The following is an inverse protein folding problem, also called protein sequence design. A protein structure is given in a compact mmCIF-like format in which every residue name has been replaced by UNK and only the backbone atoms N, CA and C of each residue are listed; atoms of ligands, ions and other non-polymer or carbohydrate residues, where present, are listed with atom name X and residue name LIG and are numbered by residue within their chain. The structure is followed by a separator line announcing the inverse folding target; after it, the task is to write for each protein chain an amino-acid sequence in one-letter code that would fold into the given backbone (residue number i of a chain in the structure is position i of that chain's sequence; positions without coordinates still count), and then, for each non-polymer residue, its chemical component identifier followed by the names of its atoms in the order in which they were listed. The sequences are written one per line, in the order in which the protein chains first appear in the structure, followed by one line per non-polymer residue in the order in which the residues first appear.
data_IF_877432450613
#
_entry.id   IF_877432450613
#
_cell.length_a   1.000
_cell.length_b   1.000
_cell.length_c   1.000
_cell.angle_alpha   90.00
_cell.angle_beta   90.00
_cell.angle_gamma   90.00
#
_symmetry.space_group_name_H-M   'P 1'
#
loop_
_entity.id
_entity.type
_entity.pdbx_description
1 polymer ?
#
# COMPACT_ATOMS: atom_id res chain seq x y z
N UNK A 1 -29.98 -70.41 -7.80
CA UNK A 1 -29.70 -68.51 -6.74
C UNK A 1 -28.74 -68.86 -6.10
N UNK A 2 -27.59 -67.67 -7.23
CA UNK A 2 -27.19 -66.53 -6.57
C UNK A 2 -27.05 -65.76 -7.65
N UNK A 3 -27.42 -64.54 -7.23
CA UNK A 3 -27.15 -63.27 -8.11
C UNK A 3 -26.51 -62.39 -6.91
N UNK A 4 -25.85 -61.08 -7.08
CA UNK A 4 -25.26 -60.80 -8.28
C UNK A 4 -23.75 -59.91 -7.91
N UNK A 5 -23.01 -59.18 -8.36
CA UNK A 5 -21.92 -58.18 -8.08
C UNK A 5 -21.91 -57.57 -9.39
N UNK A 6 -22.40 -56.56 -9.79
CA UNK A 6 -22.32 -55.52 -11.24
C UNK A 6 -21.43 -54.74 -10.49
N UNK A 7 -20.09 -54.45 -11.51
CA UNK A 7 -19.04 -53.73 -11.20
C UNK A 7 -19.26 -52.58 -11.33
N UNK A 8 -19.90 -51.24 -11.03
CA UNK A 8 -20.14 -50.29 -11.12
C UNK A 8 -19.00 -49.41 -11.02
N UNK A 9 -18.02 -49.11 -12.06
CA UNK A 9 -17.05 -48.50 -12.73
C UNK A 9 -17.26 -46.70 -12.10
N UNK A 10 -17.19 -46.46 -11.23
CA UNK A 10 -16.98 -44.66 -10.72
C UNK A 10 -16.19 -44.19 -11.32
N UNK A 11 -16.53 -43.29 -12.76
CA UNK A 11 -15.49 -42.32 -13.67
C UNK A 11 -15.70 -40.99 -12.54
N UNK A 12 -14.14 -40.90 -11.68
CA UNK A 12 -13.94 -39.91 -10.70
C UNK A 12 -13.74 -38.78 -11.77
N UNK A 13 -14.67 -37.45 -11.94
CA UNK A 13 -14.25 -36.52 -12.53
C UNK A 13 -13.55 -35.49 -11.57
N UNK A 14 -12.23 -36.38 -11.89
CA UNK A 14 -11.05 -34.62 -11.31
C UNK A 14 -11.02 -33.69 -11.94
N UNK A 15 -11.98 -32.91 -11.40
CA UNK A 15 -11.64 -31.52 -11.91
C UNK A 15 -10.82 -30.43 -11.33
N UNK A 16 -10.05 -30.73 -12.39
CA UNK A 16 -8.66 -29.55 -11.70
C UNK A 16 -8.93 -28.48 -11.78
N UNK A 17 -9.50 -28.22 -10.21
CA UNK A 17 -9.09 -26.74 -10.04
C UNK A 17 -7.62 -26.45 -10.30
N UNK A 18 -7.58 -25.33 -11.67
CA UNK A 18 -6.56 -24.15 -11.82
C UNK A 18 -6.02 -23.87 -10.24
N UNK A 19 -5.48 -23.52 -10.08
CA UNK A 19 -4.96 -22.36 -8.69
C UNK A 19 -5.40 -20.99 -9.33
N UNK A 20 -5.76 -20.44 -8.50
CA UNK A 20 -6.34 -19.16 -9.14
C UNK A 20 -4.87 -18.39 -8.77
N UNK A 21 -4.36 -17.85 -9.93
CA UNK A 21 -3.16 -16.80 -9.73
C UNK A 21 -3.67 -16.11 -8.73
N UNK A 22 -3.11 -15.77 -7.69
CA UNK A 22 -3.12 -14.91 -6.38
C UNK A 22 -3.03 -13.41 -6.87
N UNK A 23 -4.08 -12.20 -6.99
CA UNK A 23 -3.91 -11.29 -7.41
C UNK A 23 -2.78 -10.29 -6.81
N UNK A 24 -2.37 -9.50 -8.27
CA UNK A 24 -0.99 -8.73 -7.68
C UNK A 24 -0.95 -7.17 -7.23
N UNK A 25 -0.63 -6.90 -5.99
CA UNK A 25 0.05 -5.78 -5.85
C UNK A 25 0.50 -4.63 -6.59
N UNK A 26 -0.90 -3.81 -7.23
CA UNK A 26 -0.50 -2.39 -7.92
C UNK A 26 -0.12 -1.63 -7.48
N UNK A 27 -0.73 -1.06 -6.11
CA UNK A 27 -0.26 0.28 -5.51
C UNK A 27 -0.31 -0.61 -3.76
N UNK A 28 1.10 -0.43 -3.14
CA UNK A 28 0.79 -0.58 -1.77
C UNK A 28 1.40 0.69 -0.99
N UNK A 29 0.92 1.48 0.25
CA UNK A 29 1.05 2.51 0.62
C UNK A 29 1.27 1.67 2.10
N UNK A 30 2.51 2.37 2.93
CA UNK A 30 2.72 1.88 4.47
C UNK A 30 2.73 3.14 4.96
N UNK A 31 2.45 3.52 5.65
CA UNK A 31 2.70 4.52 7.44
C UNK A 31 3.00 3.53 8.48
N UNK A 32 4.60 3.94 8.85
CA UNK A 32 4.64 3.28 9.83
C UNK A 32 4.34 4.48 11.48
N UNK A 33 4.12 4.55 12.51
CA UNK A 33 4.13 5.75 13.46
C UNK A 33 5.26 5.11 14.37
N UNK A 34 6.88 5.32 14.42
CA UNK A 34 7.93 5.09 15.38
C UNK A 34 7.80 5.12 16.64
N UNK A 35 6.83 6.67 16.73
CA UNK A 35 6.93 6.61 18.72
C UNK A 35 5.93 5.29 19.11
N UNK A 36 5.20 4.48 18.59
CA UNK A 36 4.38 3.83 19.22
C UNK A 36 4.81 2.19 19.19
N UNK A 37 5.63 1.94 20.54
CA UNK A 37 6.21 1.10 20.93
C UNK A 37 4.85 -0.48 20.88
N UNK A 38 4.48 -0.65 19.88
CA UNK A 38 3.82 -1.88 19.49
C UNK A 38 4.07 -2.34 18.32
N UNK A 39 3.78 -3.88 18.18
CA UNK A 39 3.80 -4.81 16.87
C UNK A 39 3.22 -4.10 15.55
N UNK A 40 1.99 -3.66 15.88
CA UNK A 40 0.50 -3.25 15.14
C UNK A 40 1.02 -1.49 15.64
N UNK A 41 1.52 -1.00 14.60
CA UNK A 41 2.04 0.67 14.69
C UNK A 41 1.73 1.21 13.12
N UNK A 42 1.23 0.24 11.98
CA UNK A 42 1.34 0.77 10.08
C UNK A 42 0.09 0.43 10.32
N UNK A 43 -0.43 2.13 9.25
CA UNK A 43 -1.26 2.10 8.21
C UNK A 43 -0.34 1.51 7.27
N UNK A 44 -1.64 0.66 6.70
CA UNK A 44 -1.52 -0.01 5.13
C UNK A 44 -2.82 0.16 4.24
N UNK A 45 -2.50 0.34 2.95
CA UNK A 45 -3.55 0.36 1.72
C UNK A 45 -2.88 -0.96 0.44
N UNK A 46 -3.34 -1.54 0.34
CA UNK A 46 -2.85 -2.81 -1.02
C UNK A 46 -3.85 -2.30 -2.04
N UNK A 47 -3.68 -1.92 -3.21
CA UNK A 47 -4.85 -1.89 -4.33
C UNK A 47 -4.30 -3.11 -5.42
N UNK A 48 -5.31 -4.09 -5.72
CA UNK A 48 -4.73 -5.10 -6.13
C UNK A 48 -5.09 -4.95 -7.84
N UNK A 49 -4.77 -5.68 -8.51
CA UNK A 49 -5.46 -6.19 -10.22
C UNK A 49 -6.26 -6.48 -10.63
N UNK A 50 -7.23 -7.16 -9.89
CA UNK A 50 -8.50 -7.66 -9.56
C UNK A 50 -9.70 -6.87 -8.87
N UNK A 51 -9.22 -5.40 -8.64
CA UNK A 51 -9.89 -4.23 -8.24
C UNK A 51 -10.52 -4.33 -6.92
N UNK A 52 -9.56 -5.31 -6.12
CA UNK A 52 -10.02 -5.32 -4.47
C UNK A 52 -8.73 -4.32 -4.07
N UNK A 53 -9.37 -4.05 -2.99
CA UNK A 53 -8.44 -3.17 -2.21
C UNK A 53 -8.58 -3.37 -0.79
N UNK A 54 -7.43 -3.57 0.10
CA UNK A 54 -7.37 -3.82 1.57
C UNK A 54 -6.73 -2.84 2.06
N UNK A 55 -7.47 -2.42 3.12
CA UNK A 55 -6.77 -1.69 3.94
C UNK A 55 -6.46 -1.95 5.30
N UNK A 56 -5.63 -1.32 6.22
CA UNK A 56 -5.60 -2.11 7.56
C UNK A 56 -4.83 -0.89 8.04
N UNK A 57 -5.62 -0.90 9.55
CA UNK A 57 -5.48 0.36 10.72
C UNK A 57 -5.15 -0.30 11.91
N UNK A 58 -3.86 0.28 12.85
CA UNK A 58 -3.44 0.06 13.90
C UNK A 58 -4.43 0.04 14.60
N UNK A 59 -4.45 -0.45 15.80
CA UNK A 59 -5.73 -1.00 17.25
C UNK A 59 -5.68 0.13 17.74
N UNK A 60 -5.04 1.32 17.96
CA UNK A 60 -5.02 2.79 18.47
C UNK A 60 -5.66 3.25 17.79
N UNK A 61 -5.82 3.52 15.99
CA UNK A 61 -6.89 4.01 15.48
C UNK A 61 -7.91 3.97 15.84
N UNK A 62 -8.90 4.83 15.72
CA UNK A 62 -10.30 4.82 16.04
C UNK A 62 -11.22 4.33 15.00
N UNK A 63 -10.19 3.84 13.62
CA UNK A 63 -11.02 3.06 12.66
C UNK A 63 -10.17 2.12 12.79
N UNK A 64 -9.61 1.07 13.72
CA UNK A 64 -8.61 0.00 14.06
C UNK A 64 -9.40 -1.37 12.96
N UNK A 65 -8.99 -1.97 12.51
CA UNK A 65 -9.09 -3.04 11.92
C UNK A 65 -8.54 -3.59 10.20
N UNK A 66 -8.60 -4.08 9.94
CA UNK A 66 -8.61 -4.82 8.22
C UNK A 66 -10.08 -4.63 7.03
N UNK A 67 -10.01 -4.05 6.43
CA UNK A 67 -10.63 -4.34 5.59
C UNK A 67 -10.52 -4.56 3.80
N UNK A 68 -11.42 -4.97 3.06
CA UNK A 68 -11.22 -5.46 2.15
C UNK A 68 -12.88 -5.42 0.94
N UNK A 69 -12.53 -4.97 0.14
CA UNK A 69 -13.87 -4.48 -0.84
C UNK A 69 -12.80 -4.06 -2.07
N UNK A 70 -14.18 -4.80 -3.07
CA UNK A 70 -13.73 -4.00 -4.57
C UNK A 70 -14.10 -2.40 -4.98
N UNK A 71 -13.26 -1.84 -5.47
CA UNK A 71 -13.52 -0.04 -6.08
C UNK A 71 -13.89 -0.58 -7.47
N UNK A 72 -14.06 0.45 -7.71
CA UNK A 72 -14.32 0.77 -9.16
C UNK A 72 -13.67 0.70 -10.09
N UNK A 73 -13.76 0.35 -11.54
CA UNK A 73 -12.55 0.45 -12.19
C UNK A 73 -11.60 2.04 -12.15
N UNK A 74 -12.71 3.38 -12.18
CA UNK A 74 -12.80 4.71 -12.02
C UNK A 74 -12.03 4.74 -10.94
N UNK A 75 -11.87 4.46 -9.01
CA UNK A 75 -11.58 4.81 -8.37
C UNK A 75 -10.03 3.82 -8.79
N UNK A 76 -9.39 2.74 -9.02
CA UNK A 76 -8.64 1.96 -9.03
C UNK A 76 -7.53 3.10 -9.68
N UNK A 77 -8.36 3.29 -11.25
CA UNK A 77 -7.49 4.52 -12.25
C UNK A 77 -6.97 5.78 -11.43
N UNK A 78 -7.87 6.26 -10.97
CA UNK A 78 -7.42 7.59 -9.67
C UNK A 78 -6.21 7.05 -8.70
N UNK A 79 -6.54 6.18 -8.21
CA UNK A 79 -5.13 5.71 -7.02
C UNK A 79 -3.99 5.59 -7.59
N UNK A 80 -4.08 4.55 -8.90
CA UNK A 80 -2.82 4.68 -9.81
C UNK A 80 -2.03 5.86 -10.19
N UNK A 81 -3.16 6.87 -10.63
CA UNK A 81 -2.96 8.14 -11.20
C UNK A 81 -2.11 8.73 -10.66
N UNK A 82 -2.84 8.77 -9.14
CA UNK A 82 -1.76 9.55 -8.26
C UNK A 82 -0.76 9.06 -7.66
N UNK A 83 -0.42 8.01 -7.11
CA UNK A 83 0.94 7.32 -7.42
C UNK A 83 1.54 7.52 -8.56
N UNK A 84 1.16 7.16 -9.85
CA UNK A 84 2.18 7.51 -10.80
C UNK A 84 3.50 8.18 -10.85
N UNK A 85 3.45 9.45 -10.14
CA UNK A 85 4.80 10.30 -10.21
C UNK A 85 5.73 9.18 -9.23
N UNK A 86 5.77 8.20 -8.37
CA UNK A 86 6.51 7.71 -7.83
C UNK A 86 8.17 7.15 -8.79
N UNK A 87 7.43 6.40 -9.57
CA UNK A 87 7.70 6.19 -11.15
C UNK A 87 9.13 6.71 -11.76
N UNK A 88 9.09 7.98 -11.05
CA UNK A 88 10.04 8.94 -11.94
C UNK A 88 10.78 9.19 -11.02
N UNK A 89 10.86 9.00 -9.40
CA UNK A 89 11.38 9.42 -8.32
C UNK A 89 12.59 8.60 -7.79
N UNK A 90 13.89 9.11 -7.91
CA UNK A 90 14.89 8.67 -7.73
C UNK A 90 15.56 8.40 -6.20
N UNK A 91 15.19 6.98 -5.86
CA UNK A 91 15.34 7.03 -4.30
C UNK A 91 16.85 6.77 -3.63
N UNK A 92 17.69 6.90 -5.02
CA UNK A 92 19.13 7.54 -3.85
C UNK A 92 19.10 9.11 -3.87
N UNK A 93 18.07 9.72 -4.26
CA UNK A 93 18.02 11.42 -3.71
C UNK A 93 17.45 11.23 -2.30
N UNK A 94 16.36 10.10 -1.84
CA UNK A 94 15.85 10.59 -0.60
C UNK A 94 16.74 9.94 0.35
N UNK A 95 18.39 8.79 0.01
CA UNK A 95 19.06 8.42 0.79
C UNK A 95 19.96 9.13 1.05
N UNK A 96 20.14 10.23 -0.07
CA UNK A 96 21.34 11.00 0.49
C UNK A 96 20.74 12.16 1.73
N UNK A 97 19.29 12.32 1.69
CA UNK A 97 18.75 12.84 2.57
C UNK A 97 18.92 12.54 3.90
N UNK A 98 18.78 11.35 3.71
CA UNK A 98 19.27 10.37 4.99
C UNK A 98 20.68 10.98 5.81
N UNK A 99 21.94 10.83 4.99
CA UNK A 99 23.20 11.00 5.21
C UNK A 99 23.16 12.37 5.80
N UNK A 100 22.16 13.36 5.45
CA UNK A 100 22.08 14.82 5.33
C UNK A 100 21.55 15.25 6.72
N UNK A 101 21.02 14.28 7.11
CA UNK A 101 20.38 14.64 8.69
C UNK A 101 21.24 15.04 9.69
N UNK A 102 22.18 14.74 9.86
CA UNK A 102 23.17 16.07 10.63
C UNK A 102 23.63 16.84 10.61
N UNK A 103 23.51 17.72 9.12
CA UNK A 103 23.76 18.97 8.61
C UNK A 103 22.79 20.13 8.54
N UNK A 104 21.19 19.60 8.65
CA UNK A 104 19.88 20.73 8.83
C UNK A 104 19.75 21.21 10.32
N UNK A 105 21.03 22.49 10.86
CA UNK A 105 20.58 22.46 12.25
C UNK A 105 19.19 22.53 13.13
N UNK A 106 18.19 22.97 11.94
CA UNK A 106 16.95 22.77 12.57
C UNK A 106 15.63 21.67 11.94
N UNK A 107 16.48 20.86 11.27
CA UNK A 107 15.79 19.44 10.78
C UNK A 107 16.47 18.23 11.49
N UNK A 108 16.12 18.60 13.74
CA UNK A 108 16.27 17.15 13.64
C UNK A 108 15.23 16.44 13.73
N UNK A 109 15.11 15.67 12.91
CA UNK A 109 13.55 14.48 12.58
C UNK A 109 13.95 13.19 13.70
N UNK A 110 13.65 13.93 14.89
CA UNK A 110 14.13 12.60 15.97
C UNK A 110 13.29 11.66 16.04
N UNK A 111 12.05 11.54 15.40
CA UNK A 111 11.10 10.91 15.15
C UNK A 111 10.49 10.41 13.54
N UNK A 112 11.20 9.74 12.73
CA UNK A 112 11.01 9.45 11.78
C UNK A 112 9.49 8.19 11.36
N UNK A 113 8.85 9.32 10.94
CA UNK A 113 7.39 7.71 10.54
C UNK A 113 7.68 7.44 9.22
N UNK A 114 8.45 6.01 8.97
CA UNK A 114 8.51 6.14 7.49
C UNK A 114 7.52 5.69 6.61
N UNK A 115 7.42 6.37 5.42
CA UNK A 115 6.29 6.42 4.71
C UNK A 115 7.10 5.66 3.63
N UNK A 116 6.37 4.24 2.74
CA UNK A 116 6.74 3.40 1.70
C UNK A 116 5.60 3.12 0.84
N UNK A 117 6.05 3.91 -0.50
CA UNK A 117 4.80 4.09 -1.66
C UNK A 117 5.55 3.39 -2.88
N UNK A 118 5.00 1.90 -3.00
CA UNK A 118 5.21 0.99 -4.14
C UNK A 118 3.98 1.06 -5.37
N UNK A 119 4.50 1.42 -6.19
CA UNK A 119 4.02 1.32 -7.25
C UNK A 119 4.53 -0.26 -8.42
N UNK A 120 3.59 -0.77 -8.78
CA UNK A 120 3.57 -1.87 -9.96
C UNK A 120 2.49 -2.04 -10.73
N UNK A 121 3.01 -0.95 -11.74
CA UNK A 121 1.97 -0.72 -12.73
C UNK A 121 2.65 -0.73 -14.20
N UNK A 122 2.65 -1.91 -15.14
CA UNK A 122 3.23 -1.79 -16.80
C UNK A 122 2.85 -0.82 -17.29
N UNK A 123 1.67 -0.23 -16.66
CA UNK A 123 1.32 1.11 -17.99
C UNK A 123 2.33 2.67 -17.30
N UNK A 124 2.31 2.64 -16.03
CA UNK A 124 2.97 3.65 -15.77
C UNK A 124 4.49 3.68 -15.00
N UNK A 125 5.17 2.52 -14.84
CA UNK A 125 6.34 1.93 -14.04
C UNK A 125 6.18 1.42 -12.96
N UNK A 126 6.94 1.15 -12.44
CA UNK A 126 6.98 0.70 -11.12
C UNK A 126 8.47 0.68 -10.35
N UNK A 127 8.68 1.43 -9.36
CA UNK A 127 8.96 1.93 -8.48
C UNK A 127 8.67 1.64 -7.16
N UNK A 128 9.62 1.67 -5.85
CA UNK A 128 9.51 1.85 -4.82
C UNK A 128 10.00 2.68 -3.70
N UNK A 129 9.56 3.67 -3.22
CA UNK A 129 10.18 4.46 -2.31
C UNK A 129 9.84 4.43 -0.86
N UNK A 130 10.75 4.88 -0.18
CA UNK A 130 10.73 4.81 1.25
C UNK A 130 11.54 5.81 1.93
N UNK A 131 10.37 6.82 2.93
CA UNK A 131 11.10 8.15 3.04
C UNK A 131 10.75 8.74 4.62
N UNK A 132 11.88 8.68 5.46
CA UNK A 132 11.39 8.98 6.48
C UNK A 132 10.52 10.65 6.91
N UNK A 133 9.28 10.36 7.56
CA UNK A 133 8.45 11.88 7.64
C UNK A 133 9.03 13.04 6.21
N UNK A 134 8.14 12.08 5.58
CA UNK A 134 8.58 13.18 3.81
C UNK A 134 7.53 14.35 4.30
N UNK A 135 6.90 14.84 4.97
CA UNK A 135 6.07 16.07 5.23
C UNK A 135 7.15 16.68 6.07
N UNK A 136 7.98 16.29 6.83
CA UNK A 136 8.89 17.13 7.48
C UNK A 136 9.96 18.03 6.67
N UNK A 137 10.51 16.77 5.66
CA UNK A 137 11.35 17.30 4.86
C UNK A 137 11.02 17.74 3.52
N UNK A 138 9.62 18.12 3.05
CA UNK A 138 9.19 18.98 2.20
C UNK A 138 9.45 20.32 2.74
N UNK A 139 9.08 20.68 3.95
CA UNK A 139 8.82 21.95 4.29
C UNK A 139 10.23 22.44 4.33
N UNK A 140 10.82 21.34 4.60
CA UNK A 140 12.47 22.26 4.76
C UNK A 140 13.72 22.25 3.55
N UNK A 141 13.27 21.33 2.74
CA UNK A 141 13.73 21.72 1.21
C UNK A 141 13.41 22.46 0.28
N UNK A 142 14.26 23.01 -0.52
CA UNK A 142 13.59 23.97 -1.87
C UNK A 142 12.38 23.48 -2.54
N UNK A 143 11.55 24.13 -3.13
CA UNK A 143 10.44 23.69 -4.06
C UNK A 143 11.00 22.83 -5.26
N UNK A 144 10.42 21.92 -5.97
CA UNK A 144 10.09 20.69 -6.49
C UNK A 144 11.79 20.05 -5.91
N UNK A 145 11.71 19.67 -5.28
CA UNK A 145 12.27 18.39 -4.68
C UNK A 145 11.18 17.23 -4.44
N UNK A 146 11.81 15.89 -4.67
CA UNK A 146 11.11 14.82 -5.15
C UNK A 146 10.43 14.53 -3.91
N UNK A 147 11.11 15.06 -2.43
CA UNK A 147 10.16 14.68 -1.51
C UNK A 147 8.93 15.21 -1.20
N UNK A 148 8.50 16.48 -1.90
CA UNK A 148 7.19 17.42 -1.50
C UNK A 148 6.49 16.51 -2.86
N UNK A 149 6.39 15.26 -3.86
CA UNK A 149 5.71 14.74 -4.24
C UNK A 149 5.29 13.45 -3.51
N UNK A 150 5.99 13.09 -3.32
CA UNK A 150 5.93 11.65 -2.00
C UNK A 150 5.31 12.01 -0.65
N UNK A 151 5.16 13.42 0.07
CA UNK A 151 4.60 14.23 0.78
C UNK A 151 3.34 14.35 0.45
N UNK A 152 2.79 14.90 -0.98
CA UNK A 152 1.66 15.03 -1.03
C UNK A 152 0.81 13.64 -1.49
N UNK A 153 1.52 12.87 -1.98
CA UNK A 153 0.83 11.31 -2.13
C UNK A 153 0.65 10.48 -1.12
N UNK A 154 1.51 10.38 0.14
CA UNK A 154 1.60 10.33 0.81
C UNK A 154 -0.09 10.83 1.88
N UNK A 155 0.00 11.93 2.00
CA UNK A 155 -1.07 12.73 2.23
C UNK A 155 -2.20 12.32 1.86
N UNK A 156 -2.58 12.36 0.54
CA UNK A 156 -3.89 11.79 -0.39
C UNK A 156 -4.22 10.34 -0.13
N UNK A 157 -3.30 9.54 -0.07
CA UNK A 157 -3.08 8.18 0.00
C UNK A 157 -4.16 8.06 1.83
N UNK A 158 -3.56 8.72 2.54
CA UNK A 158 -4.19 8.47 3.55
C UNK A 158 -5.55 9.07 4.44
N UNK A 159 -5.61 10.62 3.57
CA UNK A 159 -6.61 11.14 3.22
C UNK A 159 -7.93 9.91 2.70
N UNK A 160 -7.78 9.28 1.62
CA UNK A 160 -8.67 8.55 0.85
C UNK A 160 -8.91 7.18 2.02
N UNK A 161 -7.95 6.62 2.53
CA UNK A 161 -8.24 5.32 3.69
C UNK A 161 -9.11 5.94 4.36
N UNK A 162 -8.81 7.09 5.13
CA UNK A 162 -9.32 7.67 6.20
C UNK A 162 -11.61 8.44 5.77
N UNK A 163 -11.27 8.63 4.69
CA UNK A 163 -12.90 8.78 3.99
C UNK A 163 -13.48 7.60 3.63
N UNK A 164 -12.72 6.63 3.18
CA UNK A 164 -13.48 5.16 2.59
C UNK A 164 -14.07 4.41 3.91
N UNK A 165 -13.07 4.68 5.10
CA UNK A 165 -13.55 3.84 5.62
C UNK A 165 -14.58 4.33 6.87
N UNK A 166 -15.15 5.26 6.96
CA UNK A 166 -16.14 6.45 7.61
C UNK A 166 -17.35 6.01 6.43
N UNK A 167 -17.40 5.81 5.53
CA UNK A 167 -18.55 5.47 4.64
C UNK A 167 -18.74 3.97 4.93
N UNK A 168 -18.13 3.44 5.33
CA UNK A 168 -18.03 1.96 5.41
C UNK A 168 -18.81 1.49 6.94
N UNK A 169 -17.98 2.58 7.69
CA UNK A 169 -18.97 2.32 9.30
C UNK A 169 -19.98 3.27 9.61
N UNK A 170 -21.16 2.04 9.84
CA UNK A 170 -22.96 2.97 10.08
C UNK A 170 -22.76 4.27 11.00
#
# INVERSE_FOLDING_TARGET
MVRPLHLIAAIMLAVFALPALASQPLLIYERTHAQVAHEDNTFRLVLFDDDFVELHFPFYSPQAGDYRWQVSSAEREALLNLAAPIAGVDARSLVELESRQGTLEHAVVTDADPVTIELNDASRGSNRVTAPSPEIWARNLPDGHEMAAVADIARHLADWMREHVRELQP
#
